data_IF_138260322095
#
_entry.id   IF_138260322095
#
_cell.length_a   1.000
_cell.length_b   1.000
_cell.length_c   1.000
_cell.angle_alpha   90.00
_cell.angle_beta   90.00
_cell.angle_gamma   90.00
#
_symmetry.space_group_name_H-M   'P 1'
#
loop_
_entity.id
_entity.type
_entity.pdbx_description
1 polymer ?
#
# COMPACT_ATOMS: atom_id res chain seq x y z
N UNK A 1 18.22 1.72 -23.86
CA UNK A 1 17.23 0.52 -24.15
C UNK A 1 16.53 0.26 -22.83
N UNK A 2 15.34 0.29 -22.63
CA UNK A 2 14.63 -0.07 -21.62
C UNK A 2 14.75 -1.61 -20.56
N UNK A 3 14.86 -0.98 -19.71
CA UNK A 3 15.25 -2.40 -18.61
C UNK A 3 14.29 -3.44 -19.27
N UNK A 4 14.43 -5.23 -19.08
CA UNK A 4 14.02 -5.77 -18.64
C UNK A 4 12.55 -5.86 -19.07
N UNK A 5 12.54 -5.62 -17.67
CA UNK A 5 11.45 -5.84 -16.82
C UNK A 5 10.54 -4.84 -17.41
N UNK A 6 10.25 -3.48 -17.80
CA UNK A 6 9.79 -2.73 -18.51
C UNK A 6 9.21 -2.88 -19.68
N UNK A 7 10.12 -3.24 -20.50
CA UNK A 7 9.96 -3.83 -21.99
C UNK A 7 9.36 -4.94 -21.93
N UNK A 8 8.84 -5.90 -20.69
CA UNK A 8 8.07 -6.98 -20.92
C UNK A 8 6.50 -6.45 -19.54
N UNK A 9 6.39 -5.05 -19.50
CA UNK A 9 5.27 -4.58 -19.04
C UNK A 9 5.08 -5.31 -17.64
N UNK A 10 6.49 -5.51 -16.72
CA UNK A 10 6.57 -5.72 -15.36
C UNK A 10 6.92 -4.95 -14.55
N UNK A 11 5.84 -4.51 -13.57
CA UNK A 11 6.04 -2.73 -12.41
C UNK A 11 6.59 -3.82 -11.25
N UNK A 12 8.05 -2.95 -10.97
CA UNK A 12 8.25 -3.44 -9.94
C UNK A 12 8.74 -3.15 -8.85
N UNK A 13 7.96 -3.50 -8.02
CA UNK A 13 7.79 -2.95 -6.52
C UNK A 13 8.56 -3.40 -5.59
N UNK A 14 8.94 -3.14 -3.63
CA UNK A 14 9.90 -3.09 -3.22
C UNK A 14 9.82 -4.34 -3.09
N UNK A 15 8.62 -5.45 -2.80
CA UNK A 15 8.35 -6.34 -2.08
C UNK A 15 8.55 -7.69 -3.43
N UNK A 16 7.75 -7.83 -4.33
CA UNK A 16 6.86 -8.32 -5.38
C UNK A 16 6.74 -7.43 -6.85
N UNK A 17 7.28 -7.79 -7.69
CA UNK A 17 6.81 -7.67 -9.15
C UNK A 17 5.45 -7.88 -9.33
N UNK A 18 4.76 -7.17 -10.49
CA UNK A 18 3.29 -7.15 -11.32
C UNK A 18 3.39 -7.38 -12.14
N UNK A 19 2.97 -8.10 -12.96
CA UNK A 19 2.54 -8.35 -14.72
C UNK A 19 1.55 -7.38 -14.86
N UNK A 20 1.59 -6.68 -15.70
CA UNK A 20 0.47 -5.44 -16.01
C UNK A 20 -0.19 -6.40 -17.59
N UNK A 21 0.01 -7.41 -17.97
CA UNK A 21 -0.37 -7.58 -19.41
C UNK A 21 -1.26 -8.72 -19.19
N UNK A 22 -0.71 -9.52 -18.01
CA UNK A 22 -0.98 -11.03 -17.45
C UNK A 22 -2.28 -11.21 -16.21
N UNK A 23 -1.80 -9.46 -15.80
CA UNK A 23 -2.69 -9.07 -14.27
C UNK A 23 -1.92 -9.96 -13.33
N UNK A 24 -1.16 -10.50 -12.85
CA UNK A 24 0.04 -11.79 -12.17
C UNK A 24 0.58 -11.27 -10.91
N UNK A 25 0.82 -11.39 -9.62
CA UNK A 25 1.52 -10.97 -9.05
C UNK A 25 2.99 -12.09 -9.09
N UNK A 26 4.14 -11.54 -9.29
CA UNK A 26 5.60 -12.55 -8.78
C UNK A 26 6.47 -12.17 -8.36
N UNK A 27 6.66 -13.19 -6.96
CA UNK A 27 6.84 -13.13 -5.91
C UNK A 27 8.29 -12.51 -5.45
N UNK A 28 8.91 -13.30 -7.02
CA UNK A 28 10.20 -13.18 -6.90
C UNK A 28 11.09 -12.82 -7.97
N UNK A 29 12.25 -12.27 -8.35
CA UNK A 29 13.30 -12.18 -9.65
C UNK A 29 13.23 -13.05 -10.65
N UNK A 30 13.18 -14.65 -9.83
CA UNK A 30 13.19 -15.55 -10.59
C UNK A 30 11.52 -16.17 -10.88
N UNK A 31 10.78 -15.90 -10.33
CA UNK A 31 9.38 -15.98 -11.07
C UNK A 31 8.91 -14.94 -12.01
N UNK A 32 9.06 -13.70 -11.81
CA UNK A 32 9.10 -13.07 -13.16
C UNK A 32 10.16 -13.23 -14.55
N UNK A 33 11.49 -14.16 -14.31
CA UNK A 33 12.16 -14.38 -14.97
C UNK A 33 11.52 -15.40 -15.88
N UNK A 34 11.03 -16.11 -14.85
CA UNK A 34 10.21 -17.67 -15.77
C UNK A 34 8.87 -17.25 -16.43
N UNK A 35 7.85 -16.12 -15.76
CA UNK A 35 6.79 -15.48 -16.53
C UNK A 35 7.24 -14.98 -17.55
N UNK A 36 8.36 -13.98 -17.81
CA UNK A 36 8.77 -13.64 -18.92
C UNK A 36 8.81 -14.04 -20.45
N UNK A 37 9.24 -15.48 -20.20
CA UNK A 37 9.95 -17.06 -20.60
C UNK A 37 8.72 -17.38 -21.49
N UNK A 38 7.38 -17.66 -20.61
CA UNK A 38 6.42 -18.32 -20.77
C UNK A 38 5.80 -17.57 -21.88
N UNK A 39 5.31 -18.42 -22.64
CA UNK A 39 4.26 -18.30 -23.97
C UNK A 39 3.39 -17.56 -23.96
N UNK A 40 2.18 -18.06 -22.93
CA UNK A 40 1.52 -17.07 -22.71
C UNK A 40 1.80 -15.85 -22.60
N UNK A 41 2.86 -15.47 -21.50
CA UNK A 41 2.86 -13.78 -21.40
C UNK A 41 3.41 -13.27 -22.44
N UNK A 42 4.36 -14.33 -23.32
CA UNK A 42 4.78 -13.83 -25.05
C UNK A 42 3.54 -13.34 -25.49
N UNK A 43 2.52 -14.10 -25.68
CA UNK A 43 1.16 -13.48 -26.39
C UNK A 43 0.75 -13.07 -26.29
N UNK A 44 0.31 -12.89 -24.49
CA UNK A 44 -0.50 -11.42 -24.60
C UNK A 44 0.63 -10.27 -24.46
N UNK A 45 1.82 -10.27 -24.23
CA UNK A 45 2.00 -8.93 -24.53
C UNK A 45 2.26 -8.18 -26.36
N UNK A 46 2.14 -9.44 -27.16
CA UNK A 46 2.46 -8.72 -28.51
C UNK A 46 1.36 -8.22 -29.02
N UNK A 47 0.02 -8.05 -28.52
CA UNK A 47 -0.77 -7.27 -28.79
C UNK A 47 -0.86 -5.70 -28.14
N UNK A 48 0.34 -5.51 -27.05
CA UNK A 48 -0.08 -4.52 -26.52
C UNK A 48 0.51 -3.24 -27.19
N UNK A 49 0.42 -2.75 -27.89
CA UNK A 49 0.47 -1.63 -28.95
C UNK A 49 0.83 -0.61 -27.87
N UNK A 50 2.55 0.11 -28.41
CA UNK A 50 2.26 1.72 -27.95
C UNK A 50 1.09 2.63 -28.08
N UNK A 51 1.35 3.65 -27.76
CA UNK A 51 0.24 4.90 -27.84
C UNK A 51 0.70 5.30 -28.79
N UNK A 52 -0.11 5.48 -29.90
CA UNK A 52 0.52 6.42 -31.26
C UNK A 52 0.68 7.52 -30.69
N UNK A 53 0.39 8.27 -30.16
CA UNK A 53 0.72 9.98 -29.79
C UNK A 53 2.00 9.76 -29.28
N UNK A 54 2.49 9.00 -28.46
CA UNK A 54 3.58 8.84 -27.24
C UNK A 54 4.27 7.71 -27.53
N UNK A 55 4.61 7.16 -29.07
CA UNK A 55 4.87 6.00 -29.24
C UNK A 55 6.93 6.17 -29.23
N UNK A 56 7.51 7.45 -29.35
CA UNK A 56 8.58 8.17 -29.11
C UNK A 56 9.19 8.13 -28.18
N UNK A 57 8.35 8.30 -26.76
CA UNK A 57 8.62 8.09 -25.56
C UNK A 57 8.66 7.11 -24.89
N UNK A 58 8.17 5.41 -25.79
CA UNK A 58 8.14 4.38 -25.16
C UNK A 58 6.80 4.33 -24.31
N UNK A 59 5.72 4.62 -24.23
CA UNK A 59 4.17 4.59 -23.36
C UNK A 59 3.38 3.73 -24.30
N UNK A 60 2.63 2.89 -23.46
CA UNK A 60 2.23 1.72 -24.11
C UNK A 60 0.69 1.90 -23.38
N UNK A 61 -0.48 1.44 -24.15
CA UNK A 61 -1.68 1.35 -23.55
C UNK A 61 -2.22 -0.01 -22.99
N UNK A 62 -1.75 -0.35 -21.46
CA UNK A 62 -2.18 -1.34 -20.90
C UNK A 62 -3.92 -1.50 -20.08
N UNK A 63 -4.31 -2.52 -20.62
CA UNK A 63 -5.44 -2.95 -19.82
C UNK A 63 -5.21 -3.50 -18.45
N UNK A 64 -4.86 -2.76 -17.62
CA UNK A 64 -4.90 -2.95 -16.15
C UNK A 64 -5.35 -2.29 -15.37
N UNK A 65 -5.74 -3.11 -14.27
CA UNK A 65 -7.17 -2.37 -13.43
C UNK A 65 -5.98 -2.39 -12.07
N UNK A 66 -4.92 -1.51 -12.61
CA UNK A 66 -4.01 -1.17 -11.48
C UNK A 66 -4.57 0.29 -10.97
N UNK A 67 -5.46 0.27 -9.55
CA UNK A 67 -5.88 2.07 -9.22
C UNK A 67 -7.36 2.38 -9.33
N UNK A 68 -8.30 1.23 -9.71
CA UNK A 68 -9.69 1.30 -9.81
C UNK A 68 -10.45 2.11 -10.75
N UNK A 69 -9.27 2.89 -11.87
CA UNK A 69 -9.95 3.17 -13.28
C UNK A 69 -10.50 2.25 -14.50
N UNK A 70 -11.69 2.13 -14.80
CA UNK A 70 -12.15 1.41 -15.46
C UNK A 70 -11.59 1.56 -17.54
N UNK A 71 -10.87 2.52 -17.72
CA UNK A 71 -10.51 3.01 -18.93
C UNK A 71 -8.98 2.70 -19.20
N UNK A 72 -8.08 2.17 -18.43
CA UNK A 72 -6.80 1.15 -18.60
C UNK A 72 -5.90 2.76 -17.94
N UNK A 73 -5.25 1.98 -18.37
CA UNK A 73 -3.79 2.63 -17.83
C UNK A 73 -2.90 2.81 -19.06
N UNK A 74 -2.13 4.11 -18.87
CA UNK A 74 -0.66 3.85 -19.87
C UNK A 74 0.54 4.03 -19.03
N UNK A 75 1.68 2.89 -19.49
CA UNK A 75 2.63 2.40 -19.12
C UNK A 75 4.03 3.37 -19.54
N UNK A 76 4.83 4.16 -19.08
CA UNK A 76 5.63 4.28 -19.40
C UNK A 76 7.52 3.37 -18.97
N UNK A 77 7.49 2.78 -20.22
CA UNK A 77 8.32 1.91 -20.66
C UNK A 77 9.82 2.47 -19.84
N UNK A 78 10.20 4.00 -19.53
CA UNK A 78 11.10 4.64 -19.10
C UNK A 78 11.18 5.10 -17.82
N UNK A 79 10.27 5.40 -17.15
CA UNK A 79 10.65 5.01 -15.59
C UNK A 79 10.06 3.92 -15.00
N UNK A 80 9.53 3.42 -16.20
CA UNK A 80 8.74 2.18 -15.13
C UNK A 80 7.08 2.27 -14.51
N UNK A 81 6.28 3.20 -14.95
CA UNK A 81 5.26 3.63 -13.81
C UNK A 81 4.16 3.11 -14.81
N UNK A 82 2.86 3.83 -13.81
CA UNK A 82 1.60 3.68 -15.05
C UNK A 82 1.33 5.39 -14.73
N UNK A 83 0.65 5.54 -15.60
CA UNK A 83 0.11 7.16 -15.64
C UNK A 83 -1.04 7.20 -16.24
N UNK A 84 -1.92 8.07 -15.54
CA UNK A 84 -3.43 8.17 -16.27
C UNK A 84 -2.62 8.80 -17.52
N UNK A 85 -3.87 8.95 -18.67
CA UNK A 85 -4.26 9.29 -19.70
C UNK A 85 -3.63 11.27 -19.75
N UNK A 86 -4.69 11.98 -18.82
CA UNK A 86 -4.26 12.97 -18.68
C UNK A 86 -2.93 13.39 -17.95
N UNK A 87 -2.22 12.63 -17.88
CA UNK A 87 -1.21 13.12 -16.72
C UNK A 87 0.29 13.04 -17.71
N UNK A 88 -0.11 11.82 -18.86
CA UNK A 88 0.80 12.07 -19.60
C UNK A 88 2.00 12.85 -19.90
N UNK A 89 1.58 13.98 -20.62
CA UNK A 89 2.34 14.93 -20.92
C UNK A 89 2.97 15.85 -19.79
N UNK A 90 2.33 15.60 -18.37
CA UNK A 90 2.81 16.26 -17.14
C UNK A 90 3.80 15.56 -16.62
N UNK A 91 3.78 13.96 -16.64
CA UNK A 91 5.45 13.06 -16.43
C UNK A 91 6.03 13.05 -17.81
N UNK A 92 6.19 13.47 -18.78
CA UNK A 92 6.46 13.04 -19.64
C UNK A 92 8.06 14.33 -19.90
N UNK A 93 7.15 15.72 -18.80
CA UNK A 93 8.27 17.05 -18.59
C UNK A 93 8.43 16.74 -17.25
N UNK A 94 8.26 16.26 -16.31
CA UNK A 94 8.78 15.99 -14.87
C UNK A 94 10.33 15.71 -15.12
N UNK A 95 10.92 16.10 -13.83
CA UNK A 95 12.32 16.04 -13.73
C UNK A 95 13.00 15.06 -13.37
N UNK A 96 12.18 13.94 -12.47
CA UNK A 96 12.12 12.08 -12.75
C UNK A 96 12.20 11.87 -14.17
N UNK A 97 11.25 12.08 -14.94
CA UNK A 97 11.36 11.09 -16.57
C UNK A 97 12.86 11.51 -17.20
N UNK A 98 13.14 13.03 -17.22
CA UNK A 98 14.10 13.45 -17.47
C UNK A 98 15.58 12.91 -16.90
N UNK A 99 15.55 12.91 -15.72
CA UNK A 99 16.54 12.15 -14.82
C UNK A 99 16.43 10.71 -15.26
N UNK A 100 15.49 9.58 -15.58
CA UNK A 100 15.33 8.59 -16.24
C UNK A 100 15.97 8.51 -17.54
N UNK A 101 16.03 9.34 -18.46
CA UNK A 101 16.43 9.29 -19.57
C UNK A 101 17.73 9.27 -19.56
N UNK A 102 18.28 10.24 -19.02
CA UNK A 102 19.74 10.99 -18.59
C UNK A 102 20.11 9.48 -18.27
N UNK A 103 20.33 9.01 -17.28
CA UNK A 103 20.76 7.87 -16.83
C UNK A 103 20.45 6.48 -17.30
N UNK A 104 19.57 6.06 -18.34
CA UNK A 104 20.27 5.39 -19.20
C UNK A 104 20.81 5.86 -20.41
N UNK A 105 20.84 6.98 -21.14
CA UNK A 105 22.18 7.37 -22.08
C UNK A 105 23.60 7.16 -21.24
N UNK A 106 23.80 7.38 -19.86
CA UNK A 106 25.13 6.96 -19.12
C UNK A 106 25.39 5.73 -18.96
N UNK A 107 24.13 4.41 -19.07
CA UNK A 107 24.55 2.96 -18.86
C UNK A 107 24.42 2.58 -20.09
N UNK A 108 24.30 3.17 -20.96
CA UNK A 108 24.54 2.50 -22.41
C UNK A 108 26.35 2.84 -22.55
N UNK A 109 26.19 4.24 -21.95
CA UNK A 109 28.06 4.93 -22.23
C UNK A 109 28.88 3.55 -21.63
N UNK A 110 28.41 3.20 -20.59
CA UNK A 110 29.54 2.21 -19.00
C UNK A 110 29.51 1.34 -20.47
N UNK A 111 28.26 0.34 -20.57
CA UNK A 111 28.03 -1.08 -21.02
C UNK A 111 29.15 -1.15 -22.45
N UNK A 112 28.76 -0.39 -23.09
CA UNK A 112 29.79 -0.24 -24.47
C UNK A 112 31.01 -0.15 -24.37
N UNK A 113 31.58 0.84 -23.50
CA UNK A 113 32.84 1.27 -22.78
C UNK A 113 33.53 -0.40 -22.07
N UNK A 114 32.77 -1.55 -21.61
CA UNK A 114 33.33 -2.65 -20.79
C UNK A 114 33.31 -4.00 -21.35
N UNK A 115 32.59 -4.06 -22.52
CA UNK A 115 32.40 -4.74 -23.80
C UNK A 115 33.48 -4.66 -24.32
N UNK A 116 33.83 -3.38 -24.83
CA UNK A 116 35.51 -2.85 -25.93
C UNK A 116 36.70 -3.41 -24.90
N UNK A 117 36.45 -3.11 -23.54
CA UNK A 117 37.62 -3.69 -22.98
C UNK A 117 37.80 -5.25 -22.83
N UNK A 118 36.87 -5.80 -22.52
CA UNK A 118 36.97 -6.87 -22.35
C UNK A 118 37.38 -7.90 -23.39
N UNK A 119 36.97 -7.17 -24.74
CA UNK A 119 37.41 -7.61 -26.16
C UNK A 119 38.74 -7.54 -26.31
N UNK A 120 39.36 -5.91 -25.92
CA UNK A 120 40.70 -5.77 -25.96
C UNK A 120 41.50 -6.69 -25.06
N UNK A 121 41.01 -7.54 -23.79
CA UNK A 121 41.58 -8.12 -22.70
C UNK A 121 41.77 -9.75 -23.92
N UNK A 122 40.59 -9.85 -24.05
CA UNK A 122 40.90 -11.88 -25.03
C UNK A 122 41.82 -11.26 -26.31
N UNK A 123 41.68 -10.51 -27.49
CA UNK A 123 42.42 -10.07 -27.93
C UNK A 123 44.22 -10.25 -27.83
N UNK A 124 44.66 -9.86 -26.56
CA UNK A 124 45.82 -9.69 -25.95
C UNK A 124 46.52 -11.09 -25.72
N UNK A 125 45.20 -11.95 -24.79
CA UNK A 125 45.24 -13.29 -24.35
C UNK A 125 45.91 -14.22 -25.41
N UNK A 126 45.40 -14.19 -26.75
CA UNK A 126 45.45 -15.22 -27.81
C UNK A 126 46.65 -15.06 -28.56
N UNK A 127 47.45 -13.97 -28.40
CA UNK A 127 48.86 -13.63 -28.39
C UNK A 127 50.02 -14.39 -27.63
N UNK A 128 49.71 -15.05 -26.75
CA UNK A 128 50.84 -15.87 -25.28
C UNK A 128 49.96 -16.91 -25.11
N UNK A 129 49.90 -18.01 -26.51
CA UNK A 129 50.44 -18.94 -25.82
C UNK A 129 50.11 -20.18 -27.46
N UNK A 130 51.16 -20.13 -27.68
CA UNK A 130 51.91 -21.68 -28.36
C UNK A 130 52.59 -21.99 -27.69
N UNK A 131 52.81 -22.92 -27.34
CA UNK A 131 53.98 -24.62 -26.96
C UNK A 131 52.93 -25.15 -26.23
N UNK A 132 53.25 -26.56 -26.93
CA UNK A 132 53.11 -27.75 -25.79
C UNK A 132 52.15 -28.72 -25.55
N UNK A 133 52.13 -29.73 -26.40
CA UNK A 133 51.80 -31.06 -26.01
C UNK A 133 50.95 -32.19 -25.55
N UNK A 134 49.86 -32.82 -25.36
CA UNK A 134 49.67 -34.20 -25.48
C UNK A 134 49.66 -34.61 -24.28
N UNK A 135 48.89 -34.82 -23.43
CA UNK A 135 48.69 -36.23 -23.09
C UNK A 135 47.30 -36.32 -22.22
N UNK A 136 46.32 -37.41 -22.59
CA UNK A 136 45.21 -37.92 -22.66
C UNK A 136 45.18 -39.02 -21.29
N UNK A 137 44.46 -38.34 -20.33
CA UNK A 137 43.76 -39.48 -19.50
C UNK A 137 42.08 -39.16 -19.52
N UNK A 138 41.86 -40.66 -19.41
CA UNK A 138 40.46 -40.95 -19.48
C UNK A 138 40.27 -41.19 -17.49
N UNK A 139 38.79 -40.69 -16.66
CA UNK A 139 38.46 -41.34 -15.91
C UNK A 139 36.88 -41.75 -16.20
N UNK A 140 36.66 -42.89 -16.19
CA UNK A 140 35.27 -44.01 -15.89
C UNK A 140 34.65 -43.33 -14.27
N UNK A 141 33.55 -43.28 -14.11
CA UNK A 141 32.68 -43.62 -13.14
C UNK A 141 31.50 -44.32 -13.30
N UNK A 142 30.97 -45.75 -12.19
CA UNK A 142 30.65 -46.77 -12.53
C UNK A 142 29.26 -46.25 -12.27
N UNK A 143 27.99 -47.07 -12.82
CA UNK A 143 26.33 -46.83 -12.40
C UNK A 143 26.69 -48.28 -11.46
N UNK A 144 25.92 -48.05 -9.89
CA UNK A 144 25.62 -49.34 -9.34
C UNK A 144 23.85 -48.87 -9.28
N UNK A 145 23.35 -50.08 -9.70
CA UNK A 145 21.93 -50.69 -9.65
C UNK A 145 21.65 -52.01 -8.51
N UNK A 146 20.72 -52.02 -8.42
CA UNK A 146 20.05 -52.84 -7.34
C UNK A 146 20.25 -52.96 -5.96
N UNK A 147 19.60 -52.86 -5.17
CA UNK A 147 18.14 -54.44 -4.89
C UNK A 147 17.06 -54.50 -4.54
N UNK A 148 15.83 -54.87 -4.92
CA UNK A 148 14.87 -54.96 -4.33
C UNK A 148 14.85 -56.00 -2.90
N UNK A 149 14.02 -55.53 -2.14
CA UNK A 149 13.21 -56.69 -1.19
C UNK A 149 11.62 -56.32 0.03
N UNK A 150 11.22 -56.96 -0.82
CA UNK A 150 9.83 -57.07 0.35
C UNK A 150 9.56 -58.74 0.92
N UNK A 151 9.12 -59.13 1.38
CA UNK A 151 7.29 -58.13 2.14
C UNK A 151 7.56 -58.49 3.74
N UNK A 152 7.32 -57.73 4.74
CA UNK A 152 5.97 -58.34 5.93
C UNK A 152 4.49 -57.51 6.49
N UNK A 153 4.01 -58.48 6.73
CA UNK A 153 2.22 -58.59 6.55
C UNK A 153 2.71 -57.73 8.37
N UNK A 154 1.78 -57.05 8.76
CA UNK A 154 1.46 -56.60 10.15
C UNK A 154 -0.22 -55.81 9.78
N UNK A 155 -1.01 -56.74 9.92
CA UNK A 155 -2.58 -55.74 10.28
C UNK A 155 -2.99 -55.26 11.52
N UNK A 156 -2.52 -54.31 11.90
CA UNK A 156 -3.26 -53.78 13.01
C UNK A 156 -4.71 -52.66 12.48
N UNK A 157 -5.63 -53.21 12.77
CA UNK A 157 -6.94 -52.35 12.47
C UNK A 157 -7.35 -51.45 13.31
N UNK A 158 -7.20 -50.32 13.68
CA UNK A 158 -7.68 -49.02 14.76
C UNK A 158 -8.61 -48.39 13.48
N UNK A 159 -9.75 -49.33 14.02
CA UNK A 159 -11.03 -48.15 13.25
C UNK A 159 -10.87 -46.80 14.47
N UNK A 160 -11.42 -45.73 13.28
CA UNK A 160 -12.09 -44.71 14.05
C UNK A 160 -13.53 -44.44 15.21
N UNK A 161 -13.41 -44.17 16.43
CA UNK A 161 -14.11 -43.98 17.58
C UNK A 161 -14.76 -42.65 17.24
N UNK A 162 -16.21 -42.29 16.51
CA UNK A 162 -16.73 -41.78 16.15
C UNK A 162 -17.31 -40.83 17.55
N UNK A 163 -17.06 -40.18 17.58
CA UNK A 163 -17.57 -39.57 19.59
C UNK A 163 -18.42 -38.47 19.25
N UNK A 164 -19.67 -38.77 19.33
CA UNK A 164 -20.67 -37.61 18.91
C UNK A 164 -20.45 -36.95 20.18
N UNK A 165 -19.83 -35.62 19.66
CA UNK A 165 -19.97 -34.39 20.84
C UNK A 165 -21.20 -33.79 20.60
N UNK A 166 -21.56 -33.61 21.36
CA UNK A 166 -23.03 -33.01 21.86
C UNK A 166 -22.78 -31.52 21.72
N UNK A 167 -23.26 -30.86 20.69
CA UNK A 167 -23.16 -29.58 19.96
C UNK A 167 -23.46 -28.29 21.33
N UNK A 168 -22.21 -27.91 21.68
CA UNK A 168 -22.22 -27.37 22.84
C UNK A 168 -22.15 -26.17 21.81
N UNK A 169 -23.53 -25.13 22.68
CA UNK A 169 -24.22 -23.86 22.20
C UNK A 169 -23.34 -22.70 21.85
N UNK A 170 -23.11 -22.26 20.65
CA UNK A 170 -22.01 -21.52 20.16
C UNK A 170 -21.96 -20.00 20.35
N UNK A 171 -23.01 -19.81 21.06
CA UNK A 171 -23.43 -18.32 21.45
C UNK A 171 -22.52 -18.27 22.88
N UNK A 172 -21.90 -18.86 23.81
CA UNK A 172 -21.53 -18.00 25.39
C UNK A 172 -20.24 -18.35 24.69
N UNK A 173 -19.62 -18.74 24.09
CA UNK A 173 -17.91 -18.82 24.26
C UNK A 173 -17.43 -17.34 22.97
N UNK A 174 -18.14 -17.21 22.48
CA UNK A 174 -17.88 -16.12 21.46
C UNK A 174 -17.84 -14.42 22.28
N UNK A 175 -18.83 -14.21 23.65
CA UNK A 175 -19.06 -13.22 24.26
C UNK A 175 -17.98 -13.03 25.59
N UNK A 176 -17.54 -14.62 26.28
CA UNK A 176 -16.60 -14.32 26.97
C UNK A 176 -14.99 -13.79 26.14
N UNK A 177 -14.78 -14.40 25.28
CA UNK A 177 -13.88 -14.09 24.11
C UNK A 177 -13.51 -12.65 24.16
N UNK A 178 -14.58 -12.20 23.35
CA UNK A 178 -14.55 -10.30 23.35
C UNK A 178 -14.62 -9.90 24.63
N UNK A 179 -14.74 -10.05 25.67
CA UNK A 179 -14.40 -9.53 26.84
C UNK A 179 -13.13 -9.87 27.02
N UNK A 180 -12.66 -10.71 26.84
CA UNK A 180 -11.45 -10.95 27.30
C UNK A 180 -10.76 -10.34 26.25
N UNK A 181 -10.41 -10.31 25.25
CA UNK A 181 -10.16 -9.50 24.21
C UNK A 181 -9.93 -8.21 23.89
N UNK A 182 -11.10 -7.37 24.38
CA UNK A 182 -11.34 -6.01 24.82
C UNK A 182 -10.46 -5.66 26.34
N UNK A 183 -10.55 -6.42 27.66
CA UNK A 183 -9.31 -5.81 28.49
C UNK A 183 -8.20 -5.92 28.21
N UNK A 184 -7.48 -6.75 27.64
CA UNK A 184 -6.51 -6.69 26.98
C UNK A 184 -5.87 -5.88 25.60
N UNK A 185 -6.89 -4.65 25.33
CA UNK A 185 -6.44 -4.16 24.17
C UNK A 185 -6.59 -4.81 23.12
N UNK A 186 -7.28 -6.04 22.40
CA UNK A 186 -7.17 -7.10 21.49
C UNK A 186 -8.43 -6.23 20.50
N UNK A 187 -8.77 -6.66 19.52
CA UNK A 187 -9.95 -6.72 18.44
C UNK A 187 -10.49 -8.10 17.71
N UNK A 188 -11.62 -8.27 17.98
CA UNK A 188 -12.30 -9.82 17.32
C UNK A 188 -12.50 -9.45 16.38
N UNK A 189 -12.17 -9.99 15.02
CA UNK A 189 -12.86 -10.03 13.82
C UNK A 189 -13.61 -11.37 13.57
N UNK A 190 -15.19 -10.75 13.60
CA UNK A 190 -15.72 -12.19 13.72
C UNK A 190 -16.11 -13.00 11.85
N UNK A 191 -15.39 -11.97 11.35
CA UNK A 191 -15.77 -12.64 9.74
C UNK A 191 -14.45 -13.60 9.37
N UNK A 192 -12.89 -13.08 9.60
CA UNK A 192 -12.19 -14.29 9.47
C UNK A 192 -11.64 -15.48 10.46
N UNK A 193 -12.42 -15.07 12.20
CA UNK A 193 -11.86 -15.90 12.53
C UNK A 193 -10.55 -15.57 13.72
N UNK A 194 -10.49 -14.63 13.41
CA UNK A 194 -9.03 -14.03 14.26
C UNK A 194 -9.52 -12.67 15.36
N UNK A 195 -8.21 -12.71 16.21
CA UNK A 195 -8.23 -11.29 16.99
C UNK A 195 -6.62 -10.45 16.68
N UNK A 196 -7.12 -9.24 16.50
CA UNK A 196 -6.01 -8.75 16.33
C UNK A 196 -5.46 -8.28 17.60
N UNK A 197 -3.93 -7.98 17.86
CA UNK A 197 -3.40 -7.69 18.72
C UNK A 197 -2.27 -6.37 18.23
N UNK A 198 -3.29 -5.08 19.26
CA UNK A 198 -2.16 -3.44 18.30
C UNK A 198 -1.42 -3.36 18.86
N UNK A 199 -0.87 -4.07 20.53
CA UNK A 199 -0.09 -3.78 21.02
C UNK A 199 1.38 -4.58 20.07
N UNK A 200 1.56 -5.65 20.12
CA UNK A 200 1.90 -6.75 18.64
C UNK A 200 2.27 -6.85 17.44
N UNK A 201 0.94 -5.78 17.07
CA UNK A 201 0.85 -5.82 15.39
C UNK A 201 0.96 -6.88 14.74
N UNK A 202 -0.10 -7.97 15.52
CA UNK A 202 0.08 -9.46 15.15
C UNK A 202 -1.57 -9.92 15.18
N UNK A 203 -1.77 -10.99 14.43
CA UNK A 203 -3.19 -11.62 14.22
C UNK A 203 -2.78 -13.27 15.08
N UNK A 204 -3.91 -13.46 15.92
CA UNK A 204 -4.12 -14.68 16.37
C UNK A 204 -4.91 -14.93 16.18
N UNK A 205 -5.13 -17.02 15.81
CA UNK A 205 -6.62 -17.40 15.47
C UNK A 205 -7.50 -16.84 17.10
N UNK A 206 -8.72 -16.73 16.82
CA UNK A 206 -9.82 -16.67 17.45
C UNK A 206 -10.38 -18.03 18.45
N UNK A 207 -9.31 -18.04 18.89
CA UNK A 207 -9.59 -19.49 20.29
C UNK A 207 -9.04 -18.78 21.32
N UNK A 208 -9.60 -19.01 22.39
CA UNK A 208 -9.77 -18.69 23.55
C UNK A 208 -8.11 -18.69 24.32
N UNK A 209 -7.23 -20.17 23.92
CA UNK A 209 -5.90 -20.61 24.42
C UNK A 209 -5.02 -19.85 23.40
N UNK A 210 -5.01 -19.42 22.32
CA UNK A 210 -4.16 -18.86 21.20
C UNK A 210 -4.47 -17.35 21.41
N UNK A 211 -5.30 -16.92 22.12
CA UNK A 211 -5.57 -15.42 22.78
C UNK A 211 -4.62 -15.03 23.77
N UNK A 212 -4.98 -16.21 25.10
CA UNK A 212 -4.37 -16.00 26.50
C UNK A 212 -2.81 -16.45 25.95
N UNK A 213 -2.27 -16.91 25.28
CA UNK A 213 -1.19 -17.37 25.55
C UNK A 213 -0.19 -16.10 24.69
N UNK A 214 -1.02 -15.82 24.12
CA UNK A 214 -0.33 -14.58 23.44
C UNK A 214 -0.63 -13.42 24.57
N UNK A 215 -1.49 -12.94 24.91
CA UNK A 215 -1.04 -11.73 26.04
C UNK A 215 -0.37 -12.22 27.63
N UNK A 216 -0.02 -13.48 27.44
CA UNK A 216 0.97 -13.69 28.66
C UNK A 216 2.19 -14.63 28.23
N UNK A 217 2.42 -14.20 26.92
CA UNK A 217 3.56 -13.84 25.79
C UNK A 217 4.57 -13.00 26.56
N UNK A 218 5.98 -13.34 26.18
CA UNK A 218 7.06 -11.96 26.76
C UNK A 218 6.76 -11.13 25.61
N UNK A 219 6.67 -11.15 24.51
CA UNK A 219 6.68 -9.91 23.65
C UNK A 219 5.49 -9.00 23.66
N UNK A 220 4.18 -9.84 24.37
CA UNK A 220 2.86 -8.77 24.62
C UNK A 220 3.69 -7.99 25.61
N UNK A 221 3.96 -8.62 27.16
CA UNK A 221 4.37 -8.47 28.30
C UNK A 221 5.01 -7.16 27.78
N UNK A 222 6.46 -7.10 27.45
CA UNK A 222 7.57 -6.12 27.21
C UNK A 222 6.61 -4.82 26.41
N UNK A 223 5.85 -5.13 25.51
CA UNK A 223 5.17 -4.23 24.61
C UNK A 223 4.16 -3.35 25.59
N UNK A 224 3.07 -4.02 26.21
CA UNK A 224 2.93 -3.54 27.16
C UNK A 224 3.10 -2.56 28.18
N UNK A 225 4.26 -3.47 28.91
CA UNK A 225 5.06 -2.24 29.86
C UNK A 225 5.67 -1.04 29.59
N UNK A 226 5.76 -1.22 28.01
CA UNK A 226 6.66 0.10 27.02
C UNK A 226 5.60 1.26 27.05
N UNK A 227 3.88 0.66 26.40
CA UNK A 227 2.89 1.10 26.64
C UNK A 227 2.49 2.06 27.49
N UNK A 228 2.65 1.28 28.49
CA UNK A 228 2.07 1.79 30.13
C UNK A 228 3.17 2.83 30.64
N UNK A 229 4.30 2.55 30.00
CA UNK A 229 5.52 3.47 30.81
C UNK A 229 5.26 5.07 29.88
N UNK A 230 4.98 4.69 28.60
CA UNK A 230 4.62 6.34 27.40
C UNK A 230 3.38 6.81 27.96
N UNK A 231 2.42 6.21 28.25
CA UNK A 231 1.16 6.65 28.57
C UNK A 231 1.33 7.82 29.43
N UNK A 232 2.10 6.98 30.69
CA UNK A 232 2.30 8.09 32.06
C UNK A 232 3.35 9.24 31.99
N UNK A 233 4.56 9.21 31.15
CA UNK A 233 5.54 10.02 30.77
C UNK A 233 5.36 11.16 29.98
N UNK A 234 4.14 11.65 28.92
CA UNK A 234 4.36 12.79 28.37
C UNK A 234 2.58 12.59 27.95
N UNK A 235 1.55 12.90 28.95
CA UNK A 235 0.55 14.01 29.10
C UNK A 235 0.84 15.15 28.46
N UNK A 236 1.89 15.28 27.56
CA UNK A 236 2.24 16.53 27.32
C UNK A 236 0.39 17.47 27.11
N UNK A 237 0.58 18.39 27.55
CA UNK A 237 -1.22 19.24 27.85
C UNK A 237 -1.02 19.63 26.34
N UNK A 238 -1.71 18.75 25.54
CA UNK A 238 -2.63 18.56 24.32
C UNK A 238 -3.33 19.79 24.27
N UNK A 239 -3.71 21.11 23.60
CA UNK A 239 -4.58 21.52 23.58
C UNK A 239 -5.66 20.70 22.12
N UNK A 240 -6.58 20.81 22.77
CA UNK A 240 -7.82 19.98 21.77
C UNK A 240 -8.72 20.94 21.95
N UNK A 241 -9.90 21.00 21.13
CA UNK A 241 -11.05 21.98 21.08
C UNK A 241 -12.03 21.14 19.99
N UNK A 242 -13.40 20.80 20.64
CA UNK A 242 -14.09 20.03 19.66
C UNK A 242 -14.71 20.31 18.13
N UNK A 243 -14.86 19.02 17.74
CA UNK A 243 -15.09 19.28 16.02
C UNK A 243 -16.26 20.44 15.48
N UNK A 244 -16.89 20.49 16.69
CA UNK A 244 -17.73 21.32 15.97
C UNK A 244 -17.90 22.99 16.06
N UNK A 245 -17.13 22.60 17.49
CA UNK A 245 -16.50 24.68 17.71
C UNK A 245 -15.37 25.14 17.01
N UNK A 246 -14.50 23.92 16.53
CA UNK A 246 -13.36 23.85 15.48
C UNK A 246 -13.69 24.77 14.14
N UNK A 247 -14.81 24.05 13.58
CA UNK A 247 -15.43 24.28 12.45
C UNK A 247 -16.46 25.16 12.39
N UNK A 248 -15.56 26.74 11.84
CA UNK A 248 -16.48 27.52 11.51
C UNK A 248 -16.81 27.81 10.39
N UNK A 249 -16.12 27.37 9.18
CA UNK A 249 -16.36 27.48 7.34
C UNK A 249 -16.04 25.75 6.82
N UNK A 250 -16.97 25.69 6.25
CA UNK A 250 -17.11 24.21 5.68
C UNK A 250 -17.28 24.21 4.30
N UNK A 251 -16.51 24.48 2.84
CA UNK A 251 -17.33 24.61 1.43
C UNK A 251 -16.65 22.98 0.99
N UNK A 252 -17.37 22.49 0.12
CA UNK A 252 -17.64 21.20 -0.48
C UNK A 252 -17.14 21.58 -2.03
N UNK A 253 -16.09 20.60 -2.57
CA UNK A 253 -15.91 20.62 -3.93
C UNK A 253 -15.40 19.25 -4.62
N UNK A 254 -15.94 19.71 -5.83
CA UNK A 254 -16.08 18.35 -7.01
C UNK A 254 -15.16 18.34 -8.15
N UNK A 255 -14.19 17.48 -8.39
CA UNK A 255 -13.72 17.38 -9.78
C UNK A 255 -13.81 15.89 -10.07
N UNK A 256 -12.66 15.76 -10.99
CA UNK A 256 -12.99 14.22 -11.71
C UNK A 256 -12.05 13.48 -10.78
N UNK A 257 -11.60 13.79 -10.09
CA UNK A 257 -10.96 13.17 -8.78
C UNK A 257 -11.65 12.66 -7.92
N UNK A 258 -12.70 13.51 -7.48
CA UNK A 258 -13.92 13.02 -6.52
C UNK A 258 -14.38 14.31 -5.89
N UNK A 259 -14.72 13.92 -4.65
CA UNK A 259 -15.41 15.49 -3.66
C UNK A 259 -14.30 15.46 -2.63
N UNK A 260 -14.02 17.10 -2.51
CA UNK A 260 -13.41 17.25 -1.36
C UNK A 260 -13.79 18.51 -0.69
N UNK A 261 -13.33 18.53 0.61
CA UNK A 261 -13.99 19.04 1.89
C UNK A 261 -12.90 20.17 2.29
N UNK A 262 -13.16 21.51 2.31
CA UNK A 262 -12.08 22.71 2.82
C UNK A 262 -12.71 23.29 3.88
N UNK A 263 -11.55 23.24 4.89
CA UNK A 263 -12.20 23.23 6.09
C UNK A 263 -11.80 24.79 6.72
N UNK A 264 -12.52 25.54 7.60
CA UNK A 264 -11.47 26.87 7.54
C UNK A 264 -10.76 27.95 7.02
N UNK A 265 -11.05 27.55 5.92
CA UNK A 265 -10.11 28.00 4.74
C UNK A 265 -8.43 27.38 4.23
N UNK A 266 -8.61 26.80 5.24
CA UNK A 266 -6.91 25.97 5.75
C UNK A 266 -6.69 24.80 5.46
N UNK A 267 -7.54 23.72 5.53
CA UNK A 267 -7.16 22.38 5.30
C UNK A 267 -8.31 21.79 4.26
N UNK A 268 -7.71 21.03 3.16
CA UNK A 268 -7.87 20.52 1.92
C UNK A 268 -8.10 18.94 2.26
N UNK A 269 -9.10 18.31 2.55
CA UNK A 269 -9.09 16.86 2.55
C UNK A 269 -10.42 16.47 1.66
N UNK A 270 -9.88 15.00 1.55
CA UNK A 270 -11.06 14.50 0.93
C UNK A 270 -12.12 13.76 1.52
N UNK A 271 -13.12 13.66 1.20
CA UNK A 271 -14.58 13.55 1.73
C UNK A 271 -14.40 12.27 2.37
N UNK A 272 -13.84 11.52 1.82
CA UNK A 272 -14.02 10.10 3.02
C UNK A 272 -12.67 10.48 4.14
N UNK A 273 -11.81 11.02 3.81
CA UNK A 273 -11.31 11.31 5.55
C UNK A 273 -11.76 12.26 6.03
N UNK A 274 -12.56 13.01 5.80
CA UNK A 274 -13.26 14.25 6.15
C UNK A 274 -14.02 13.38 7.17
N UNK A 275 -14.85 12.41 6.59
CA UNK A 275 -16.11 11.86 7.22
C UNK A 275 -15.31 10.44 7.93
N UNK A 276 -13.83 10.52 7.67
CA UNK A 276 -13.56 9.00 8.64
C UNK A 276 -13.54 7.72 7.77
N UNK A 277 -13.79 8.09 7.06
CA UNK A 277 -14.19 6.42 5.84
C UNK A 277 -12.51 6.13 5.09
N UNK A 278 -11.98 5.42 5.63
CA UNK A 278 -11.04 4.71 4.67
C UNK A 278 -11.25 3.49 3.87
N UNK A 279 -10.41 3.38 3.26
CA UNK A 279 -10.07 1.59 2.41
C UNK A 279 -9.32 0.93 2.95
N UNK A 280 -9.67 -0.30 3.52
CA UNK A 280 -9.32 -1.45 4.24
C UNK A 280 -9.14 -2.69 3.12
N UNK A 281 -8.41 -2.99 2.65
CA UNK A 281 -8.19 -4.10 1.68
C UNK A 281 -9.37 -4.10 0.47
N UNK A 282 -9.50 -2.85 -0.05
CA UNK A 282 -10.35 -2.63 -1.50
C UNK A 282 -11.58 -2.10 -0.30
N UNK A 283 -12.45 -2.71 0.35
CA UNK A 283 -13.37 -2.23 1.69
C UNK A 283 -13.72 -0.67 2.31
N UNK A 284 -14.28 -0.24 2.49
CA UNK A 284 -14.42 1.40 2.55
C UNK A 284 -15.19 0.63 4.33
N UNK A 285 -14.19 1.19 5.11
CA UNK A 285 -14.39 1.17 6.89
C UNK A 285 -14.17 2.26 7.48
N UNK A 286 -15.96 2.55 7.99
CA UNK A 286 -15.83 4.18 9.25
C UNK A 286 -14.64 3.75 10.10
N UNK A 287 -13.84 4.65 10.31
CA UNK A 287 -12.78 4.75 11.41
C UNK A 287 -13.82 4.91 12.14
N UNK A 288 -14.76 5.84 13.09
CA UNK A 288 -15.42 6.50 13.71
C UNK A 288 -16.23 5.35 14.42
N UNK A 289 -16.96 4.62 13.44
CA UNK A 289 -18.29 3.34 14.14
C UNK A 289 -17.34 2.18 14.41
N UNK A 290 -15.98 1.75 13.28
CA UNK A 290 -15.37 0.72 13.48
C UNK A 290 -16.98 -0.27 12.03
N UNK A 291 -17.05 0.07 11.80
CA UNK A 291 -17.82 -0.94 10.92
C UNK A 291 -17.26 -0.94 9.45
N UNK A 292 -17.30 -2.18 8.89
CA UNK A 292 -16.80 -2.39 7.61
C UNK A 292 -18.81 -1.33 6.93
N UNK A 293 -17.94 -1.13 5.68
CA UNK A 293 -19.06 -0.11 4.37
C UNK A 293 -19.40 -0.92 3.35
N UNK A 294 -20.24 -0.47 2.19
CA UNK A 294 -19.95 -1.07 0.99
C UNK A 294 -20.84 0.13 0.66
N UNK A 295 -21.10 0.54 -1.11
CA UNK A 295 -21.28 1.05 -1.46
C UNK A 295 -22.66 1.84 -1.72
N UNK A 296 -23.54 0.88 -1.21
CA UNK A 296 -25.10 0.33 -0.86
C UNK A 296 -24.98 1.29 -0.08
N UNK A 297 -24.48 1.36 1.54
CA UNK A 297 -24.85 1.71 2.62
C UNK A 297 -23.67 2.68 3.22
N UNK A 298 -23.36 3.43 2.51
CA UNK A 298 -21.92 4.03 2.64
C UNK A 298 -22.40 5.48 2.80
N UNK A 299 -23.23 6.15 1.74
CA UNK A 299 -23.74 7.62 2.00
C UNK A 299 -24.82 7.36 3.21
N UNK A 300 -25.57 6.45 3.16
CA UNK A 300 -26.73 6.27 4.20
C UNK A 300 -25.91 6.43 5.43
N UNK A 301 -24.83 5.55 5.81
CA UNK A 301 -23.86 5.90 6.91
C UNK A 301 -23.92 7.09 7.79
N UNK A 302 -23.51 7.72 6.61
CA UNK A 302 -22.89 8.82 6.66
C UNK A 302 -23.52 10.22 7.28
N UNK A 303 -24.57 10.07 6.61
CA UNK A 303 -25.99 10.86 6.65
C UNK A 303 -26.78 10.42 8.24
N UNK A 304 -26.09 9.22 8.82
CA UNK A 304 -27.02 8.76 9.80
C UNK A 304 -26.38 9.95 11.40
N UNK A 305 -27.52 9.73 12.08
CA UNK A 305 -27.65 10.37 13.61
C UNK A 305 -26.18 10.50 14.23
N UNK A 306 -25.99 8.82 14.53
CA UNK A 306 -24.76 8.30 15.17
C UNK A 306 -23.26 8.89 14.70
N UNK A 307 -23.52 8.88 12.83
CA UNK A 307 -22.23 9.06 12.66
C UNK A 307 -21.84 10.65 12.82
N UNK A 308 -22.49 11.43 12.67
CA UNK A 308 -22.50 12.52 12.54
C UNK A 308 -22.25 13.32 14.24
N UNK A 309 -22.92 12.48 15.33
CA UNK A 309 -22.54 12.95 16.60
C UNK A 309 -21.47 12.03 16.76
N UNK A 310 -20.74 11.26 16.43
CA UNK A 310 -19.58 10.83 16.59
C UNK A 310 -18.61 11.68 16.03
N UNK A 311 -18.47 12.53 14.85
CA UNK A 311 -17.95 12.62 14.09
C UNK A 311 -17.85 14.76 14.56
N UNK A 312 -18.88 14.73 15.14
CA UNK A 312 -19.29 16.44 15.98
C UNK A 312 -18.62 16.57 17.30
N UNK A 313 -18.64 15.15 17.87
CA UNK A 313 -18.07 15.23 19.32
C UNK A 313 -16.54 14.94 19.64
N UNK A 314 -15.85 14.75 17.86
CA UNK A 314 -14.61 14.34 18.21
C UNK A 314 -14.10 15.90 18.64
N UNK A 315 -12.61 15.54 18.84
CA UNK A 315 -11.74 16.42 19.39
C UNK A 315 -10.53 16.91 17.75
N UNK A 316 -10.53 18.16 17.71
CA UNK A 316 -9.23 18.68 16.85
C UNK A 316 -7.94 18.68 17.62
N UNK A 317 -6.75 17.95 17.38
CA UNK A 317 -5.53 18.62 17.72
C UNK A 317 -5.21 20.03 17.23
N UNK A 318 -5.11 20.96 18.30
CA UNK A 318 -4.99 22.64 18.01
C UNK A 318 -3.16 22.85 18.26
N UNK A 319 -2.52 21.84 19.39
CA UNK A 319 -1.04 21.90 19.12
C UNK A 319 -0.65 21.95 18.40
N UNK A 320 -0.86 21.04 17.15
CA UNK A 320 -0.08 20.74 15.89
C UNK A 320 -0.87 21.60 15.02
N UNK A 321 0.15 22.91 14.89
CA UNK A 321 -0.12 23.92 13.86
C UNK A 321 -0.26 23.21 12.40
N UNK A 322 -0.84 23.52 11.22
CA UNK A 322 -1.15 22.84 9.91
C UNK A 322 -1.12 21.58 9.82
N UNK A 323 -1.94 20.78 10.81
CA UNK A 323 -1.96 19.63 10.95
C UNK A 323 -3.29 19.28 11.50
N UNK A 324 -4.00 18.55 10.28
CA UNK A 324 -5.33 18.53 10.74
C UNK A 324 -5.73 16.76 11.35
N UNK A 325 -5.22 16.90 12.67
CA UNK A 325 -5.72 15.81 13.29
C UNK A 325 -6.57 15.59 14.26
N UNK A 326 -7.42 14.52 14.60
CA UNK A 326 -8.69 14.25 15.01
C UNK A 326 -8.68 13.34 16.09
N UNK A 327 -8.52 13.66 17.33
CA UNK A 327 -9.03 12.20 18.54
C UNK A 327 -10.41 11.89 17.84
N UNK A 328 -10.44 10.43 17.51
CA UNK A 328 -11.56 9.94 17.22
C UNK A 328 -12.27 9.35 19.12
N UNK A 329 -11.45 8.86 19.61
CA UNK A 329 -11.55 8.59 20.74
C UNK A 329 -10.36 8.46 21.91
N UNK A 330 -10.35 8.16 23.14
CA UNK A 330 -9.49 8.25 24.09
C UNK A 330 -8.22 8.16 23.62
N UNK A 331 -7.75 6.89 22.99
CA UNK A 331 -6.36 6.13 22.88
C UNK A 331 -6.29 6.45 20.77
N UNK A 332 -7.06 7.43 20.18
CA UNK A 332 -7.40 6.74 18.94
C UNK A 332 -6.98 8.19 18.09
N UNK A 333 -6.39 8.43 17.21
CA UNK A 333 -5.75 9.55 16.62
C UNK A 333 -5.88 9.52 15.37
N UNK A 334 -6.59 10.19 14.44
CA UNK A 334 -6.78 10.06 12.77
C UNK A 334 -6.62 11.37 12.32
N UNK A 335 -5.37 11.45 11.02
CA UNK A 335 -4.69 11.63 10.23
C UNK A 335 -5.83 12.58 8.96
N UNK A 336 -6.04 13.84 8.90
CA UNK A 336 -6.94 14.34 8.22
C UNK A 336 -6.92 14.05 6.85
N UNK A 337 -5.29 14.13 6.65
CA UNK A 337 -4.66 14.37 4.99
C UNK A 337 -4.66 12.58 4.62
N UNK A 338 -3.77 11.68 5.49
CA UNK A 338 -3.49 10.48 4.61
C UNK A 338 -4.83 9.55 5.22
N UNK A 339 -6.04 9.58 6.02
CA UNK A 339 -6.89 8.71 6.23
C UNK A 339 -6.84 7.71 7.26
N UNK A 340 -5.17 8.18 8.28
CA UNK A 340 -4.52 6.88 8.92
C UNK A 340 -5.00 7.24 10.26
N UNK A 341 -5.09 6.13 10.85
CA UNK A 341 -5.72 5.94 12.14
C UNK A 341 -4.39 5.11 13.19
N UNK A 342 -3.79 6.17 14.14
CA UNK A 342 -3.02 5.19 15.23
C UNK A 342 -3.77 5.20 16.69
N UNK A 343 -2.82 4.62 17.22
CA UNK A 343 -3.46 3.99 18.53
C UNK A 343 -3.13 4.62 20.20
N UNK A 344 -2.15 5.67 19.75
CA UNK A 344 -1.65 6.59 20.64
C UNK A 344 -1.46 7.86 20.03
N UNK A 345 -0.76 9.04 20.66
CA UNK A 345 -0.93 10.18 19.94
C UNK A 345 1.17 10.01 19.53
N UNK A 346 2.19 9.29 20.40
CA UNK A 346 3.35 9.65 19.95
C UNK A 346 3.66 8.51 18.78
N UNK A 347 2.73 7.58 18.53
CA UNK A 347 2.22 6.61 17.07
C UNK A 347 1.95 7.95 16.25
N UNK A 348 1.27 8.84 16.46
CA UNK A 348 0.29 9.70 15.47
C UNK A 348 1.77 10.73 14.86
N UNK A 349 2.86 10.99 16.27
CA UNK A 349 3.92 12.18 15.85
C UNK A 349 4.54 11.83 14.88
N UNK A 350 4.89 10.25 15.06
CA UNK A 350 6.06 9.28 14.70
C UNK A 350 5.40 9.19 12.81
N UNK A 351 4.12 8.90 12.51
CA UNK A 351 3.37 9.08 11.74
C UNK A 351 3.54 10.69 10.75
N UNK A 352 3.01 11.79 10.96
CA UNK A 352 3.29 13.03 10.78
C UNK A 352 4.54 13.30 10.23
N UNK A 353 5.74 12.60 10.81
CA UNK A 353 7.15 12.85 10.51
C UNK A 353 7.36 12.11 9.59
N UNK A 354 6.87 10.97 9.18
CA UNK A 354 7.19 10.22 7.94
C UNK A 354 7.02 10.97 6.80
N UNK A 355 7.68 10.65 5.46
CA UNK A 355 8.06 11.04 3.79
C UNK A 355 6.51 11.37 3.44
N UNK A 356 5.48 10.06 3.81
CA UNK A 356 4.44 10.01 2.82
C UNK A 356 3.51 11.11 3.59
N UNK A 357 3.42 10.89 4.83
CA UNK A 357 2.54 12.22 5.22
C UNK A 357 2.83 13.74 5.10
N UNK A 358 4.11 14.31 4.73
CA UNK A 358 4.52 15.45 4.30
C UNK A 358 4.03 15.87 2.74
N UNK A 359 4.24 14.29 2.19
CA UNK A 359 4.03 14.58 0.59
C UNK A 359 2.33 15.05 0.81
N UNK A 360 1.24 13.78 0.97
CA UNK A 360 0.13 14.74 1.29
C UNK A 360 -0.31 15.35 1.82
N UNK A 361 0.32 16.22 2.79
CA UNK A 361 0.67 17.43 3.32
C UNK A 361 0.63 19.01 2.43
N UNK A 362 1.81 18.50 1.35
CA UNK A 362 2.29 19.19 0.45
C UNK A 362 1.82 19.60 -0.65
N UNK A 363 1.01 18.56 -0.71
CA UNK A 363 -0.36 18.03 -2.02
C UNK A 363 -1.71 18.91 -1.73
N UNK A 364 -2.17 18.83 -0.90
CA UNK A 364 -3.39 19.69 -0.28
C UNK A 364 -3.04 20.90 0.09
N UNK A 365 -2.12 21.52 0.59
CA UNK A 365 -1.48 22.77 0.95
C UNK A 365 -1.44 23.37 -0.71
N UNK A 366 -0.91 22.85 -1.79
CA UNK A 366 -0.47 23.23 -2.54
C UNK A 366 -1.68 23.89 -3.97
N UNK A 367 -3.03 22.76 -3.51
CA UNK A 367 -4.34 22.96 -4.20
C UNK A 367 -5.20 23.44 -3.60
N UNK A 368 -4.72 23.59 -1.86
CA UNK A 368 -5.58 24.65 -1.94
C UNK A 368 -5.38 26.57 -2.00
N UNK A 369 -4.12 26.36 -1.95
CA UNK A 369 -3.22 27.99 -2.69
C UNK A 369 -3.79 28.10 -4.18
N UNK A 370 -4.22 26.99 -4.78
CA UNK A 370 -4.59 27.18 -6.39
C UNK A 370 -5.62 27.77 -6.03
N UNK A 371 -6.55 27.24 -5.89
CA UNK A 371 -8.20 27.36 -5.54
C UNK A 371 -7.94 29.01 -4.80
N UNK A 372 -7.59 29.34 -4.09
CA UNK A 372 -7.26 30.45 -3.20
C UNK A 372 -7.36 31.53 -4.41
N UNK A 373 -6.19 31.18 -5.06
CA UNK A 373 -5.91 32.07 -6.42
C UNK A 373 -7.06 32.32 -7.16
N UNK A 374 -7.62 31.11 -7.84
CA UNK A 374 -8.53 30.95 -8.78
C UNK A 374 -9.86 32.26 -8.31
N UNK A 375 -10.57 32.18 -6.81
CA UNK A 375 -11.29 32.51 -6.55
C UNK A 375 -11.02 34.33 -6.24
N UNK A 376 -9.80 34.34 -6.10
CA UNK A 376 -9.12 35.92 -6.16
C UNK A 376 -9.39 36.17 -7.18
N UNK A 377 -8.80 35.60 -8.23
CA UNK A 377 -9.02 36.12 -10.39
C UNK A 377 -10.30 35.89 -9.94
N UNK A 378 -11.68 35.69 -9.90
CA UNK A 378 -13.24 35.72 -9.90
C UNK A 378 -13.82 36.87 -9.45
N UNK A 379 -13.35 37.72 -8.58
CA UNK A 379 -13.37 38.34 -7.55
C UNK A 379 -12.95 39.32 -8.57
N UNK A 380 -11.67 39.35 -8.46
CA UNK A 380 -11.31 40.75 -9.43
C UNK A 380 -12.07 40.76 -10.82
N UNK A 381 -12.32 39.91 -11.45
CA UNK A 381 -13.09 40.00 -12.78
C UNK A 381 -14.39 40.65 -12.64
N UNK A 382 -15.07 40.13 -11.88
CA UNK A 382 -16.22 40.30 -10.67
C UNK A 382 -16.48 41.95 -10.61
N UNK A 383 -15.16 42.47 -10.39
CA UNK A 383 -15.31 44.13 -9.55
C UNK A 383 -14.94 44.59 -10.94
N UNK A 384 -14.18 44.05 -11.59
CA UNK A 384 -14.06 45.03 -13.48
C UNK A 384 -14.80 45.08 -13.58
N UNK A 385 -16.34 43.57 -14.09
CA UNK A 385 -17.23 44.04 -14.62
C UNK A 385 -18.26 45.11 -13.83
N UNK A 386 -18.42 45.02 -12.29
CA UNK A 386 -18.94 46.24 -12.04
C UNK A 386 -18.67 47.45 -12.24
N UNK A 387 -17.45 47.76 -12.45
CA UNK A 387 -16.74 49.14 -12.48
C UNK A 387 -17.04 49.69 -13.96
N UNK A 388 -17.63 48.64 -14.88
CA UNK A 388 -17.97 49.31 -16.76
C UNK A 388 -19.40 49.72 -16.40
N UNK A 389 -20.30 49.84 -15.12
CA UNK A 389 -22.09 50.27 -14.70
C UNK A 389 -21.82 51.17 -13.84
#
# INVERSE_FOLDING_TARGET
MPAIFSKNCILKGDLDSYCLVCSTHLPGDEDVLAHIQNSNHKASLTPVAYYEKFKDEFIRKVKGVYFCEVEGGYHCLTCNVIVSENCIIEHLKSAEHNSAIVKKDLSQYTHSNEINAEEKVQKNKIKKEGNSDLVKEKPETKTLTSKKSSPDENKLSSGPLLMKEKPVSSKSITQEMETFAKHHGLSVNKFNHTVYCRLCSSQVPATMNCVKEHVLGKKHKDNSLKHSSSSQRNKKNIKKINMKDFITRVSRFENLEGTFIIINEQFYLKSGDFFGVSLFAGKPVCQFCHIDLNKENLEAHIKSTLHKNLLENSFVITSLEDEFVRQVKSDLYHCGYCGVVESDFDEMLDHLATTRHKMCRAESEKILQRLKMEEFIRFHNFMAFLAHF
#
